data_IF_933320584320
#
_entry.id   IF_933320584320
#
_cell.length_a   1.000
_cell.length_b   1.000
_cell.length_c   1.000
_cell.angle_alpha   90.00
_cell.angle_beta   90.00
_cell.angle_gamma   90.00
#
_symmetry.space_group_name_H-M   'P 1'
#
loop_
_entity.id
_entity.type
_entity.pdbx_description
1 polymer ?
#
# COMPACT_ATOMS: atom_id res chain seq x y z
N UNK A 1 3.77 27.52 14.27
CA UNK A 1 2.49 27.51 13.53
C UNK A 1 3.21 26.01 13.06
N UNK A 2 1.80 25.25 13.34
CA UNK A 2 1.70 23.91 12.44
C UNK A 2 1.37 23.96 11.34
N UNK A 3 2.74 23.42 10.14
CA UNK A 3 2.68 23.13 8.49
C UNK A 3 1.78 22.64 8.60
N UNK A 4 0.75 23.34 7.23
CA UNK A 4 -0.29 23.00 6.82
C UNK A 4 0.15 21.52 5.92
N UNK A 5 -0.73 20.55 6.02
CA UNK A 5 -0.18 19.38 5.21
C UNK A 5 -0.70 19.76 3.82
N UNK A 6 0.21 19.00 3.06
CA UNK A 6 -0.05 19.10 1.61
C UNK A 6 -1.08 17.63 1.32
N UNK A 7 -1.77 17.80 0.06
CA UNK A 7 -2.90 16.99 -0.42
C UNK A 7 -1.36 15.27 -0.14
N UNK A 8 -0.74 15.32 -1.07
CA UNK A 8 0.18 13.78 -0.91
C UNK A 8 0.15 13.49 0.51
N UNK A 9 0.81 14.41 1.16
CA UNK A 9 0.65 13.73 2.22
C UNK A 9 -0.61 13.20 3.40
N UNK A 10 -1.57 14.20 2.84
CA UNK A 10 -2.97 13.59 3.49
C UNK A 10 -3.33 12.23 2.96
N UNK A 11 -3.09 12.13 1.49
CA UNK A 11 -3.21 10.73 0.94
C UNK A 11 -2.82 9.52 1.11
N UNK A 12 -1.38 9.47 1.53
CA UNK A 12 -0.67 8.86 2.28
C UNK A 12 -1.01 8.59 3.49
N UNK A 13 -1.70 9.68 4.28
CA UNK A 13 -2.03 8.93 5.93
C UNK A 13 -3.03 8.40 5.57
N UNK A 14 -4.33 9.01 4.86
CA UNK A 14 -5.45 8.22 4.09
C UNK A 14 -5.29 6.77 3.87
N UNK A 15 -4.57 6.19 3.03
CA UNK A 15 -4.04 4.87 3.17
C UNK A 15 -3.44 4.76 3.98
N UNK A 16 -2.86 4.93 4.69
CA UNK A 16 -2.03 3.98 6.10
C UNK A 16 -3.06 3.79 7.26
N UNK A 17 -4.23 5.25 7.83
CA UNK A 17 -4.38 4.64 8.20
C UNK A 17 -6.04 3.59 7.61
N UNK A 18 -6.41 3.90 6.67
CA UNK A 18 -7.94 2.68 5.70
C UNK A 18 -6.81 1.43 5.67
N UNK A 19 -5.74 1.46 6.04
CA UNK A 19 -5.11 0.01 5.16
C UNK A 19 -5.52 -0.91 6.57
N UNK A 20 -4.83 -0.14 7.90
CA UNK A 20 -5.23 -0.80 9.31
C UNK A 20 -5.94 -1.11 9.90
N UNK A 21 -7.16 0.35 9.55
CA UNK A 21 -8.74 -0.09 9.51
C UNK A 21 -9.03 -1.33 9.47
N UNK A 22 -8.94 -1.32 8.20
CA UNK A 22 -9.30 -2.39 7.17
C UNK A 22 -9.13 -4.00 7.43
N UNK A 23 -7.57 -3.98 7.69
CA UNK A 23 -6.61 -5.29 8.60
C UNK A 23 -7.60 -5.58 9.58
N UNK A 24 -7.77 -4.36 10.59
CA UNK A 24 -8.23 -5.12 12.03
C UNK A 24 -9.85 -5.61 11.75
N UNK A 25 -10.77 -5.05 11.19
CA UNK A 25 -11.90 -5.07 10.36
C UNK A 25 -12.18 -6.55 9.72
N UNK A 26 -10.81 -6.86 9.44
CA UNK A 26 -10.71 -8.47 9.12
C UNK A 26 -10.50 -9.42 9.66
N UNK A 27 -9.55 -9.47 10.82
CA UNK A 27 -8.97 -9.89 11.73
C UNK A 27 -10.20 -10.20 12.45
N UNK A 28 -11.07 -9.58 12.97
CA UNK A 28 -11.72 -9.04 14.07
C UNK A 28 -13.21 -10.26 13.29
N UNK A 29 -13.36 -9.66 12.33
CA UNK A 29 -14.60 -10.54 11.69
C UNK A 29 -13.93 -12.09 11.59
N UNK A 30 -12.67 -12.74 11.36
CA UNK A 30 -11.84 -13.72 11.15
C UNK A 30 -12.27 -14.72 12.42
N UNK A 31 -12.00 -14.02 13.65
CA UNK A 31 -12.62 -14.35 15.26
C UNK A 31 -13.66 -14.30 15.54
N UNK A 32 -14.51 -13.18 15.38
CA UNK A 32 -15.63 -13.71 15.97
C UNK A 32 -16.78 -14.22 15.06
N UNK A 33 -17.27 -14.40 13.67
CA UNK A 33 -18.02 -15.21 12.69
C UNK A 33 -17.65 -16.04 12.41
N UNK A 34 -16.12 -16.43 12.31
CA UNK A 34 -15.15 -17.88 11.54
C UNK A 34 -14.85 -18.53 12.53
N UNK A 35 -14.54 -18.23 13.91
CA UNK A 35 -13.72 -18.85 14.62
C UNK A 35 -12.33 -19.02 14.76
N UNK A 36 -11.44 -18.48 14.18
CA UNK A 36 -10.17 -18.58 13.78
C UNK A 36 -9.37 -18.07 14.75
N UNK A 37 -8.71 -18.63 15.48
CA UNK A 37 -8.09 -18.58 16.79
C UNK A 37 -6.67 -18.16 16.62
N UNK A 38 -6.31 -17.34 18.09
CA UNK A 38 -4.96 -16.75 17.38
C UNK A 38 -3.93 -17.06 16.71
N UNK A 39 -3.64 -18.77 16.81
CA UNK A 39 -2.23 -18.88 16.24
C UNK A 39 -2.67 -18.88 14.60
N UNK A 40 -3.98 -19.38 13.83
CA UNK A 40 -3.71 -19.05 13.12
C UNK A 40 -4.30 -17.58 12.67
N UNK A 41 -4.78 -17.02 12.78
CA UNK A 41 -4.86 -15.22 12.98
C UNK A 41 -3.08 -14.77 12.67
N UNK A 42 -2.32 -15.34 12.98
CA UNK A 42 -0.70 -14.92 13.59
C UNK A 42 -0.08 -15.42 12.16
N UNK A 43 -0.63 -16.97 11.61
CA UNK A 43 -0.05 -17.76 10.15
C UNK A 43 -1.07 -16.48 8.93
N UNK A 44 -1.63 -16.10 9.13
CA UNK A 44 -2.32 -15.23 8.01
C UNK A 44 -2.14 -14.05 8.60
N UNK A 45 -1.84 -13.20 9.46
CA UNK A 45 -0.49 -12.04 9.14
C UNK A 45 0.64 -12.29 8.37
N UNK A 46 1.25 -13.17 9.29
CA UNK A 46 2.44 -13.04 8.67
C UNK A 46 2.56 -13.68 7.07
N UNK A 47 1.79 -14.72 6.39
CA UNK A 47 1.55 -14.56 5.27
C UNK A 47 0.67 -13.19 4.06
N UNK A 48 0.56 -12.49 4.63
CA UNK A 48 -0.43 -10.64 4.04
C UNK A 48 0.33 -10.42 3.97
N UNK A 49 1.26 -10.08 4.98
CA UNK A 49 2.40 -9.66 4.85
C UNK A 49 3.26 -10.25 4.04
N UNK A 50 3.69 -11.19 3.81
CA UNK A 50 4.61 -11.39 2.56
C UNK A 50 4.07 -11.39 1.29
N UNK A 51 3.01 -11.67 0.58
CA UNK A 51 2.30 -11.53 -0.09
C UNK A 51 2.32 -9.95 -0.25
N UNK A 52 2.10 -8.89 0.63
CA UNK A 52 2.79 -7.28 0.65
C UNK A 52 3.61 -7.16 -0.11
N UNK A 53 5.05 -7.51 0.26
CA UNK A 53 6.41 -7.79 -0.09
C UNK A 53 6.57 -8.64 -1.64
N UNK A 54 5.64 -9.65 -1.88
CA UNK A 54 5.71 -9.99 -3.23
C UNK A 54 4.71 -8.98 -4.33
N UNK A 55 3.91 -8.55 -3.78
CA UNK A 55 3.22 -7.31 -4.46
C UNK A 55 4.02 -6.03 -4.40
N UNK A 56 4.57 -5.28 -3.22
CA UNK A 56 5.58 -4.71 -3.89
C UNK A 56 6.84 -4.64 -4.83
N UNK A 57 6.98 -5.98 -4.57
CA UNK A 57 8.46 -6.24 -5.70
C UNK A 57 8.18 -6.20 -6.94
N UNK A 58 6.89 -6.75 -7.34
CA UNK A 58 6.23 -6.55 -8.76
C UNK A 58 5.73 -4.86 -9.17
N UNK A 59 5.63 -4.02 -7.97
CA UNK A 59 4.85 -2.89 -8.57
C UNK A 59 6.50 -1.89 -8.65
N UNK A 60 7.30 -2.57 -7.47
CA UNK A 60 9.08 -1.70 -8.08
C UNK A 60 9.46 -2.26 -9.14
N UNK A 61 8.91 -3.28 -10.15
CA UNK A 61 9.55 -3.65 -11.62
C UNK A 61 9.53 -2.38 -12.36
N UNK A 62 9.94 -2.28 -13.25
CA UNK A 62 10.24 -1.39 -14.24
C UNK A 62 8.90 -1.42 -15.32
N UNK A 63 8.12 -0.66 -15.65
CA UNK A 63 7.17 -1.12 -16.58
C UNK A 63 7.69 -0.50 -17.80
N UNK A 64 6.84 -0.92 -19.36
CA UNK A 64 7.31 -0.30 -20.66
C UNK A 64 8.17 0.88 -20.77
N UNK A 65 7.64 1.90 -19.92
CA UNK A 65 8.43 3.56 -19.42
C UNK A 65 9.54 2.95 -18.78
N UNK A 66 9.86 2.48 -17.98
CA UNK A 66 11.16 2.02 -17.33
C UNK A 66 10.85 2.39 -16.11
N UNK A 67 9.65 3.04 -15.27
CA UNK A 67 9.36 3.40 -14.10
C UNK A 67 8.51 2.47 -13.25
N UNK A 68 8.17 2.40 -12.23
CA UNK A 68 7.88 1.69 -11.13
C UNK A 68 6.15 1.87 -11.65
N UNK A 69 5.11 0.65 -11.33
CA UNK A 69 4.08 0.90 -11.37
C UNK A 69 3.30 0.14 -10.77
N UNK A 70 2.16 0.61 -9.89
CA UNK A 70 0.94 -0.55 -9.19
C UNK A 70 -0.43 -1.38 -10.39
N UNK A 71 0.25 -1.23 -11.34
CA UNK A 71 -0.62 -1.66 -12.66
C UNK A 71 -0.38 -3.52 -12.77
N UNK A 72 0.78 -3.37 -12.63
CA UNK A 72 1.22 -4.83 -12.99
C UNK A 72 0.66 -5.67 -11.00
N UNK A 73 1.00 -5.08 -10.54
CA UNK A 73 0.98 -5.75 -8.75
C UNK A 73 -0.35 -6.10 -8.72
N UNK A 74 -1.05 -4.82 -8.66
CA UNK A 74 -2.88 -4.77 -8.95
C UNK A 74 -3.41 -5.98 -9.50
N UNK A 75 -3.08 -6.34 -10.76
CA UNK A 75 -3.57 -7.36 -11.90
C UNK A 75 -3.16 -8.86 -11.14
N UNK A 76 -2.26 -9.14 -10.94
CA UNK A 76 -1.29 -9.94 -10.06
C UNK A 76 -2.88 -10.20 -8.68
N UNK A 77 -3.05 -9.23 -8.31
CA UNK A 77 -3.99 -9.18 -7.13
C UNK A 77 -5.15 -9.92 -7.42
N UNK A 78 -5.70 -8.89 -8.48
CA UNK A 78 -6.86 -9.29 -8.77
C UNK A 78 -6.96 -10.83 -9.52
N UNK A 79 -5.72 -11.29 -10.22
CA UNK A 79 -5.85 -12.70 -10.75
C UNK A 79 -5.76 -14.00 -9.91
N UNK A 80 -5.73 -13.32 -8.22
CA UNK A 80 -5.55 -14.37 -7.05
C UNK A 80 -7.01 -14.48 -6.57
N UNK A 81 -8.20 -13.63 -7.30
CA UNK A 81 -9.44 -13.82 -6.54
C UNK A 81 -10.38 -14.78 -7.36
N UNK A 82 -10.78 -15.81 -6.43
CA UNK A 82 -11.51 -16.80 -7.43
C UNK A 82 -12.69 -16.20 -8.00
N UNK A 83 -13.53 -16.93 -9.09
CA UNK A 83 -14.81 -16.42 -9.75
C UNK A 83 -15.83 -16.16 -8.47
N UNK A 84 -16.53 -15.08 -8.70
CA UNK A 84 -17.33 -14.31 -8.05
C UNK A 84 -16.97 -13.62 -7.21
N UNK A 85 -15.65 -13.69 -6.12
CA UNK A 85 -15.42 -12.84 -5.39
C UNK A 85 -14.53 -11.68 -5.60
N UNK A 86 -15.76 -10.34 -5.92
CA UNK A 86 -15.09 -9.01 -6.16
C UNK A 86 -13.14 -8.53 -5.04
N UNK A 87 -12.27 -8.07 -6.04
CA UNK A 87 -11.06 -8.02 -5.65
C UNK A 87 -11.31 -6.03 -4.75
N UNK A 88 -12.33 -5.59 -5.32
CA UNK A 88 -12.54 -4.21 -4.67
C UNK A 88 -13.21 -4.48 -3.14
N UNK A 89 -12.53 -3.54 -2.51
CA UNK A 89 -12.91 -3.02 -1.14
C UNK A 89 -13.30 -1.64 -0.78
N UNK A 90 -14.67 -1.62 -1.25
CA UNK A 90 -15.18 -0.35 -0.61
C UNK A 90 -15.57 0.11 0.53
N UNK A 91 -14.57 1.39 0.99
CA UNK A 91 -14.65 1.14 2.63
C UNK A 91 -16.14 1.78 2.91
N UNK A 92 -16.93 1.86 3.70
CA UNK A 92 -18.15 2.27 3.73
C UNK A 92 -18.24 3.42 4.50
N UNK A 93 -18.95 4.49 3.91
CA UNK A 93 -18.93 6.36 4.52
C UNK A 93 -19.98 6.77 4.47
N UNK A 94 -19.89 7.60 5.66
CA UNK A 94 -21.28 8.24 6.29
C UNK A 94 -22.00 9.39 5.33
N UNK A 95 -21.03 9.69 4.61
CA UNK A 95 -21.63 10.93 3.41
C UNK A 95 -20.42 10.78 2.50
N UNK A 96 -21.71 11.15 1.02
CA UNK A 96 -20.95 11.32 -0.14
C UNK A 96 -19.91 11.97 0.41
N UNK A 97 -18.53 11.99 -0.86
CA UNK A 97 -17.67 12.97 -0.88
C UNK A 97 -18.04 14.77 -1.78
N UNK A 98 -18.01 15.92 -1.36
CA UNK A 98 -18.60 17.02 -2.02
C UNK A 98 -17.31 17.87 -2.95
N UNK A 99 -16.37 17.29 -2.71
CA UNK A 99 -15.10 17.89 -3.39
C UNK A 99 -14.02 17.17 -3.81
N UNK A 100 -13.30 17.61 -4.92
CA UNK A 100 -12.46 16.94 -5.64
C UNK A 100 -11.74 16.51 -4.83
N UNK A 101 -10.78 16.91 -3.80
CA UNK A 101 -10.47 16.66 -2.21
C UNK A 101 -10.63 15.34 -1.72
N UNK A 102 -12.11 15.18 -1.38
CA UNK A 102 -12.15 14.96 -0.15
C UNK A 102 -12.69 13.13 -1.23
N UNK A 103 -12.84 13.18 -2.67
CA UNK A 103 -12.85 12.73 -3.92
C UNK A 103 -11.29 11.62 -3.91
N UNK A 104 -10.86 12.46 -3.87
CA UNK A 104 -9.11 11.81 -4.07
C UNK A 104 -9.03 11.22 -2.58
N UNK A 105 -8.93 11.44 -1.12
CA UNK A 105 -8.84 11.30 -0.17
C UNK A 105 -9.60 9.70 0.01
N UNK A 106 -10.73 9.85 -1.14
CA UNK A 106 -12.03 8.61 -1.00
C UNK A 106 -11.41 7.37 -1.59
N UNK A 107 -10.41 7.73 -3.12
CA UNK A 107 -10.03 7.09 -4.03
C UNK A 107 -8.81 6.23 -3.40
N UNK A 108 -8.17 6.99 -2.56
CA UNK A 108 -7.12 6.88 -1.90
C UNK A 108 -7.25 5.57 -0.87
N UNK A 109 -8.32 6.22 0.06
CA UNK A 109 -8.46 4.75 0.87
C UNK A 109 -8.68 3.38 0.72
N UNK A 110 -9.62 3.31 -0.81
CA UNK A 110 -10.46 2.71 -1.42
C UNK A 110 -9.26 1.07 -2.05
N UNK A 111 -8.72 2.31 -2.44
CA UNK A 111 -6.94 1.69 -3.41
C UNK A 111 -6.45 0.54 -1.96
N UNK A 112 -6.15 1.44 -0.74
CA UNK A 112 -5.76 0.51 -0.10
C UNK A 112 -6.40 -0.17 0.78
N UNK A 113 -7.45 -0.20 1.06
CA UNK A 113 -8.39 -1.35 2.19
C UNK A 113 -9.28 -2.27 0.66
N UNK A 114 -8.54 -2.12 -0.58
CA UNK A 114 -8.69 -3.47 -1.53
C UNK A 114 -7.13 -4.29 -1.75
N UNK A 115 -6.22 -3.61 -1.59
CA UNK A 115 -5.25 -3.82 -1.59
C UNK A 115 -5.28 -4.81 -0.25
N UNK A 116 -5.44 -4.49 1.46
CA UNK A 116 -5.35 -5.23 2.36
C UNK A 116 -6.27 -6.63 2.00
N UNK A 117 -7.71 -6.21 1.37
CA UNK A 117 -8.68 -7.40 1.53
C UNK A 117 -7.75 -8.10 0.14
N UNK A 118 -7.46 -8.12 -0.34
CA UNK A 118 -6.85 -8.93 -1.81
C UNK A 118 -5.94 -9.75 -1.51
N UNK A 119 -5.04 -9.26 -0.28
CA UNK A 119 -3.76 -9.94 0.49
C UNK A 119 -4.67 -11.04 1.90
N UNK A 120 -5.22 -10.48 2.45
CA UNK A 120 -5.98 -11.66 3.51
C UNK A 120 -6.75 -12.34 2.56
N UNK A 121 -7.52 -11.88 1.60
CA UNK A 121 -8.79 -12.75 0.88
C UNK A 121 -7.66 -14.04 0.49
N UNK A 122 -6.31 -14.21 -0.34
CA UNK A 122 -5.28 -14.72 -0.21
C UNK A 122 -4.89 -15.49 0.36
N UNK A 123 -4.60 -15.34 1.25
CA UNK A 123 -4.43 -15.55 2.43
C UNK A 123 -4.59 -16.89 3.12
N UNK A 124 -6.45 -16.44 3.65
CA UNK A 124 -7.43 -17.53 3.81
C UNK A 124 -7.24 -18.40 3.04
N UNK A 125 -7.50 -18.08 1.43
CA UNK A 125 -7.24 -19.48 0.73
C UNK A 125 -6.47 -20.37 0.79
N UNK A 126 -5.15 -19.72 1.08
CA UNK A 126 -3.78 -20.70 1.25
C UNK A 126 -3.98 -21.71 2.62
N UNK A 127 -4.31 -20.69 3.51
CA UNK A 127 -4.17 -21.25 4.81
C UNK A 127 -5.37 -22.21 5.60
N UNK A 128 -6.49 -21.66 4.70
CA UNK A 128 -7.69 -22.24 5.91
C UNK A 128 -8.56 -23.31 4.59
N UNK A 129 -8.44 -22.78 3.89
CA UNK A 129 -8.98 -23.33 2.19
C UNK A 129 -10.33 -22.34 1.95
N UNK A 130 -10.43 -21.45 2.30
CA UNK A 130 -11.46 -20.90 1.83
C UNK A 130 -11.71 -20.38 0.33
N UNK A 131 -13.39 -20.71 -0.14
CA UNK A 131 -13.72 -20.69 -1.21
C UNK A 131 -14.84 -19.16 -1.27
N UNK A 132 -14.68 -18.65 -2.72
CA UNK A 132 -15.72 -17.93 -2.96
C UNK A 132 -16.64 -17.76 -2.04
N UNK A 133 -17.61 -18.47 -1.55
CA UNK A 133 -18.86 -18.49 -0.78
C UNK A 133 -18.35 -17.51 0.65
N UNK A 134 -17.33 -18.39 1.14
CA UNK A 134 -16.80 -18.24 2.64
C UNK A 134 -16.11 -16.56 2.58
N UNK A 135 -15.07 -16.27 1.51
CA UNK A 135 -14.36 -14.92 1.65
C UNK A 135 -15.38 -13.73 1.19
N UNK A 136 -16.71 -14.03 0.33
CA UNK A 136 -17.42 -12.80 0.39
C UNK A 136 -18.18 -12.88 1.60
N UNK A 137 -18.65 -13.55 2.53
CA UNK A 137 -18.97 -13.60 3.68
C UNK A 137 -18.38 -13.13 4.62
N UNK A 138 -16.92 -12.76 4.48
CA UNK A 138 -15.79 -12.43 5.17
C UNK A 138 -15.44 -11.08 4.91
N UNK A 139 -15.68 -10.50 3.62
CA UNK A 139 -16.22 -9.79 3.19
C UNK A 139 -17.28 -8.40 3.62
N UNK A 140 -17.98 -9.20 3.53
CA UNK A 140 -19.32 -8.85 3.93
C UNK A 140 -19.09 -8.64 5.91
N UNK A 141 -18.90 -9.33 6.76
CA UNK A 141 -18.58 -9.00 7.95
C UNK A 141 -17.33 -7.87 8.14
N UNK A 142 -16.13 -8.44 7.50
CA UNK A 142 -15.26 -7.14 7.73
C UNK A 142 -16.03 -5.47 7.56
N UNK A 143 -16.94 -5.15 6.58
CA UNK A 143 -17.43 -4.01 6.00
C UNK A 143 -18.55 -3.88 7.08
N UNK A 144 -19.14 -4.48 7.75
CA UNK A 144 -20.07 -4.44 8.51
C UNK A 144 -18.94 -3.67 9.97
N UNK A 145 -18.24 -4.66 10.32
CA UNK A 145 -16.95 -3.87 11.34
C UNK A 145 -16.77 -2.47 10.73
N UNK A 146 -16.58 -2.15 9.66
CA UNK A 146 -15.77 -0.92 9.52
C UNK A 146 -17.51 0.44 9.57
N UNK A 147 -18.47 -0.07 9.16
CA UNK A 147 -19.71 0.53 9.48
C UNK A 147 -19.77 1.07 10.65
N UNK A 148 -19.74 -0.22 11.51
CA UNK A 148 -20.08 0.21 13.05
C UNK A 148 -18.89 1.05 13.85
N UNK A 149 -17.61 0.94 13.19
CA UNK A 149 -16.43 2.20 13.70
C UNK A 149 -16.74 3.55 13.40
N UNK A 150 -17.37 3.59 12.18
CA UNK A 150 -18.05 5.00 11.28
C UNK A 150 -19.00 5.25 12.25
N UNK A 151 -20.14 4.34 12.86
CA UNK A 151 -21.43 5.01 13.27
C UNK A 151 -20.90 5.25 14.81
N UNK A 152 -20.06 4.37 15.28
CA UNK A 152 -20.07 4.92 16.85
C UNK A 152 -18.62 6.00 16.79
N UNK A 153 -17.57 6.34 15.88
CA UNK A 153 -16.89 7.40 15.80
C UNK A 153 -17.72 8.46 15.60
N UNK A 154 -18.78 8.49 14.91
CA UNK A 154 -19.99 9.63 14.79
C UNK A 154 -20.41 10.23 15.64
N UNK A 155 -21.01 9.16 16.50
CA UNK A 155 -22.26 9.04 17.84
C UNK A 155 -21.51 9.25 19.03
N UNK A 156 -20.78 8.59 19.39
CA UNK A 156 -19.76 8.54 20.84
C UNK A 156 -18.07 9.67 20.58
N UNK A 157 -17.73 9.17 19.33
CA UNK A 157 -16.64 10.27 19.01
C UNK A 157 -15.61 8.97 18.79
N UNK A 158 -14.06 9.32 17.69
CA UNK A 158 -13.23 8.23 16.94
C UNK A 158 -12.81 7.66 18.26
N UNK A 159 -12.43 8.40 19.15
CA UNK A 159 -11.13 7.98 20.41
C UNK A 159 -11.96 6.92 20.92
N UNK A 160 -13.25 7.03 21.05
CA UNK A 160 -14.18 5.97 21.68
C UNK A 160 -14.27 4.60 20.70
N UNK A 161 -14.16 5.03 19.50
CA UNK A 161 -14.45 3.84 18.39
C UNK A 161 -13.39 3.10 17.90
N UNK A 162 -12.13 4.06 18.54
CA UNK A 162 -11.05 3.39 18.21
C UNK A 162 -10.41 2.59 19.37
N UNK A 163 -11.03 3.07 20.63
CA UNK A 163 -10.41 1.83 21.71
C UNK A 163 -11.64 0.85 21.94
N UNK A 164 -12.56 0.78 21.65
CA UNK A 164 -13.70 -0.38 21.21
C UNK A 164 -12.98 -1.15 20.13
N UNK A 165 -12.32 -1.21 18.90
CA UNK A 165 -11.77 -1.49 17.62
C UNK A 165 -10.86 -2.54 18.57
N UNK A 166 -9.99 -1.50 19.11
CA UNK A 166 -8.52 -2.14 19.45
C UNK A 166 -8.79 -3.41 20.86
N UNK A 167 -10.08 -3.25 21.71
CA UNK A 167 -10.43 -4.46 22.27
C UNK A 167 -10.75 -5.65 21.36
N UNK A 168 -11.61 -5.38 20.53
CA UNK A 168 -11.73 -6.42 19.57
C UNK A 168 -10.68 -7.30 19.35
N UNK A 169 -9.79 -6.39 18.99
CA UNK A 169 -8.49 -6.99 18.30
C UNK A 169 -8.02 -7.67 19.14
N UNK A 170 -7.60 -7.36 20.20
CA UNK A 170 -7.12 -7.56 21.80
C UNK A 170 -7.66 -9.12 22.32
N UNK A 171 -8.76 -9.28 21.79
CA UNK A 171 -9.41 -10.15 22.20
C UNK A 171 -9.48 -10.78 21.38
N UNK A 172 -9.09 -10.89 19.58
CA UNK A 172 -9.13 -11.48 18.96
C UNK A 172 -7.57 -12.19 18.45
N UNK A 173 -6.80 -11.40 19.16
CA UNK A 173 -5.43 -11.76 18.81
C UNK A 173 -5.06 -12.33 20.16
N UNK A 174 -5.37 -12.61 21.67
CA UNK A 174 -5.79 -12.92 22.84
C UNK A 174 -4.35 -12.27 23.11
N UNK A 175 -4.04 -10.81 23.43
CA UNK A 175 -3.23 -9.88 23.57
C UNK A 175 -3.79 -8.90 24.49
N UNK A 176 -3.49 -8.55 25.53
CA UNK A 176 -3.48 -7.25 26.40
C UNK A 176 -2.62 -5.87 25.83
N UNK A 177 -1.59 -5.99 24.42
CA UNK A 177 -1.11 -5.23 24.62
C UNK A 177 -0.92 -4.34 22.64
N UNK A 178 -2.27 -4.47 22.55
CA UNK A 178 -1.95 -3.35 21.19
C UNK A 178 -1.70 -2.26 21.50
N UNK A 179 -0.24 -1.64 21.12
CA UNK A 179 -0.35 -0.21 21.42
C UNK A 179 -0.41 0.58 20.22
N UNK A 180 -1.23 1.44 20.62
CA UNK A 180 -1.08 2.48 19.70
C UNK A 180 -0.73 3.36 19.93
N UNK A 181 0.53 3.84 19.01
CA UNK A 181 1.10 5.06 19.20
C UNK A 181 0.51 6.50 18.53
N UNK A 182 0.29 7.23 19.63
CA UNK A 182 -0.01 8.56 19.04
C UNK A 182 0.96 9.28 18.44
N UNK A 183 1.10 9.16 17.31
CA UNK A 183 2.13 9.61 16.76
C UNK A 183 1.34 10.76 15.72
N UNK A 184 1.83 12.35 16.05
CA UNK A 184 1.46 13.64 15.50
C UNK A 184 1.66 13.16 13.87
N UNK A 185 -0.13 13.44 13.15
CA UNK A 185 0.08 13.41 11.41
C UNK A 185 1.56 13.80 10.79
N UNK A 186 1.73 14.96 11.63
CA UNK A 186 2.91 15.61 11.11
C UNK A 186 4.29 15.27 10.97
N UNK A 187 4.31 14.21 11.87
CA UNK A 187 5.64 13.14 12.30
C UNK A 187 5.52 12.28 11.43
N UNK A 188 4.53 11.54 10.77
CA UNK A 188 4.09 10.29 10.48
C UNK A 188 3.90 10.68 8.73
N UNK A 189 3.92 12.31 8.48
CA UNK A 189 3.83 12.67 7.04
C UNK A 189 5.42 12.78 6.53
N UNK A 190 6.00 13.13 7.63
CA UNK A 190 7.82 12.86 7.49
C UNK A 190 8.22 12.10 7.14
N UNK A 191 7.61 10.69 8.20
CA UNK A 191 8.45 9.63 7.79
C UNK A 191 7.83 9.18 6.60
N UNK A 192 6.60 9.10 6.21
CA UNK A 192 6.47 8.48 5.09
C UNK A 192 7.33 9.45 3.54
N UNK A 193 7.17 10.07 3.83
CA UNK A 193 7.94 10.91 3.03
C UNK A 193 9.60 10.73 2.80
N UNK A 194 10.41 10.21 3.85
CA UNK A 194 11.57 9.79 3.70
C UNK A 194 11.66 8.42 3.47
N UNK A 195 10.23 7.39 3.84
CA UNK A 195 10.37 6.20 3.41
C UNK A 195 10.22 6.12 1.45
N UNK A 196 9.62 6.82 1.13
CA UNK A 196 9.53 6.98 -0.50
C UNK A 196 10.26 7.76 -1.15
N UNK A 197 11.51 8.55 -0.68
CA UNK A 197 12.75 9.00 -1.07
C UNK A 197 13.60 7.57 -1.00
N UNK A 198 13.87 6.92 0.34
CA UNK A 198 14.68 5.52 0.01
C UNK A 198 14.25 4.47 -0.71
N UNK A 199 13.10 3.89 -0.83
CA UNK A 199 12.37 3.57 -2.10
C UNK A 199 12.80 3.84 -3.32
N UNK A 200 12.68 5.29 -3.51
CA UNK A 200 12.96 5.71 -4.88
C UNK A 200 14.25 5.69 -5.31
N UNK A 201 15.54 5.57 -4.06
CA UNK A 201 16.80 5.28 -4.44
C UNK A 201 16.87 4.09 -4.65
N UNK A 202 16.33 2.99 -3.63
CA UNK A 202 16.50 1.91 -4.01
C UNK A 202 16.34 1.29 -5.28
N UNK A 203 14.60 2.03 -5.67
CA UNK A 203 14.91 1.28 -7.30
C UNK A 203 15.68 1.54 -8.08
N UNK A 204 16.22 3.18 -8.14
CA UNK A 204 17.13 3.69 -9.16
C UNK A 204 18.53 2.64 -9.21
N UNK A 205 18.90 2.51 -7.58
CA UNK A 205 19.95 1.83 -7.34
C UNK A 205 20.06 0.20 -8.01
N UNK A 206 18.75 -0.20 -7.99
CA UNK A 206 18.62 -2.13 -8.26
C UNK A 206 18.71 -1.73 -9.89
N UNK A 207 17.93 -0.79 -10.72
CA UNK A 207 18.36 -0.53 -12.07
C UNK A 207 19.17 -0.26 -12.70
N UNK A 208 20.42 0.32 -12.09
CA UNK A 208 21.15 0.95 -12.29
C UNK A 208 21.92 -0.44 -12.64
N UNK A 209 22.44 -1.46 -11.15
CA UNK A 209 22.92 -2.58 -10.71
C UNK A 209 22.21 -3.43 -12.18
N UNK A 210 21.17 -4.01 -12.31
CA UNK A 210 20.68 -4.70 -13.75
C UNK A 210 20.77 -3.97 -14.70
N UNK A 211 20.93 -2.76 -15.37
CA UNK A 211 21.91 -2.19 -16.48
C UNK A 211 22.96 -2.71 -16.71
N UNK A 212 23.98 -2.54 -15.90
CA UNK A 212 25.31 -2.58 -15.76
C UNK A 212 25.63 -4.13 -15.98
N UNK A 213 24.94 -4.96 -15.03
CA UNK A 213 24.73 -6.26 -14.62
C UNK A 213 24.88 -7.14 -16.27
N UNK A 214 23.77 -6.21 -17.22
CA UNK A 214 23.21 -6.41 -18.56
C UNK A 214 24.75 -5.91 -19.84
N UNK A 215 25.30 -4.88 -19.10
CA UNK A 215 26.49 -4.12 -19.93
C UNK A 215 27.42 -5.30 -19.43
N UNK A 216 27.84 -6.46 -20.44
CA UNK A 216 28.91 -7.34 -20.25
C UNK A 216 30.09 -6.33 -20.27
N UNK A 217 30.57 -6.90 -18.83
CA UNK A 217 32.18 -6.24 -18.27
C UNK A 217 32.92 -6.33 -19.60
N UNK A 218 33.35 -5.43 -20.41
CA UNK A 218 34.43 -5.84 -21.12
C UNK A 218 35.55 -6.07 -20.34
N UNK A 219 36.76 -6.58 -20.38
CA UNK A 219 37.72 -6.82 -19.68
C UNK A 219 38.13 -6.06 -19.19
N UNK A 220 38.62 -5.59 -18.05
CA UNK A 220 39.09 -4.17 -17.31
C UNK A 220 38.58 -3.36 -17.76
N UNK A 221 37.39 -2.42 -16.75
CA UNK A 221 38.33 -1.49 -16.21
C UNK A 221 36.97 -0.44 -14.91
N UNK A 222 37.68 -0.18 -14.08
CA UNK A 222 37.37 0.90 -12.96
C UNK A 222 35.89 1.01 -12.74
N UNK A 223 35.36 0.76 -10.90
CA UNK A 223 34.57 0.67 -10.07
C UNK A 223 34.73 2.99 -10.08
N UNK A 224 33.54 3.50 -10.80
CA UNK A 224 34.12 4.97 -10.95
C UNK A 224 33.26 5.59 -9.53
N UNK A 225 34.49 6.03 -8.77
CA UNK A 225 34.55 6.75 -8.05
C UNK A 225 32.68 7.37 -7.70
N UNK A 226 31.86 7.46 -6.41
CA UNK A 226 30.22 8.28 -6.08
C UNK A 226 30.42 9.53 -6.77
N UNK A 227 31.36 10.43 -6.74
CA UNK A 227 31.57 11.49 -7.36
C UNK A 227 31.41 11.42 -8.78
N UNK A 228 32.01 10.74 -9.67
CA UNK A 228 32.10 10.59 -10.85
C UNK A 228 30.55 9.92 -11.41
N UNK A 229 29.76 9.05 -10.51
CA UNK A 229 28.60 8.80 -11.08
C UNK A 229 27.80 9.87 -11.01
N UNK A 230 28.01 10.71 -9.67
CA UNK A 230 27.08 12.18 -9.38
C UNK A 230 26.46 13.05 -10.91
N UNK A 231 27.80 13.14 -11.54
CA UNK A 231 28.75 14.12 -12.40
C UNK A 231 27.74 13.09 -14.18
N UNK A 232 27.82 12.29 -14.12
CA UNK A 232 27.24 11.65 -15.07
C UNK A 232 25.78 11.56 -15.08
N UNK A 233 24.94 11.11 -13.57
CA UNK A 233 23.37 11.44 -13.51
C UNK A 233 23.33 13.08 -13.97
N UNK A 234 24.18 13.94 -13.96
CA UNK A 234 23.52 15.41 -13.93
C UNK A 234 24.00 15.72 -15.47
N UNK A 235 25.00 14.96 -16.06
CA UNK A 235 25.21 15.11 -17.67
C UNK A 235 24.36 14.90 -18.76
N UNK A 236 23.72 13.53 -17.98
CA UNK A 236 22.54 12.67 -18.60
C UNK A 236 21.14 13.68 -18.37
N UNK A 237 21.05 14.34 -17.39
CA UNK A 237 19.94 15.30 -17.06
C UNK A 237 19.79 16.77 -17.89
N UNK A 238 21.04 16.86 -18.20
CA UNK A 238 21.30 18.29 -18.95
C UNK A 238 21.30 17.66 -20.89
N UNK A 239 21.30 16.65 -20.76
CA UNK A 239 21.11 15.96 -22.25
C UNK A 239 19.96 16.52 -22.59
N UNK A 240 18.90 15.58 -21.52
CA UNK A 240 17.61 15.25 -21.27
C UNK A 240 16.86 16.95 -21.49
N UNK A 241 17.21 17.75 -21.18
CA UNK A 241 16.88 19.19 -21.37
C UNK A 241 17.20 20.00 -22.30
N UNK A 242 17.98 19.49 -22.95
CA UNK A 242 18.42 20.07 -24.33
C UNK A 242 17.16 20.18 -25.51
N UNK A 243 16.26 21.23 -26.09
CA UNK A 243 15.57 20.73 -26.78
C UNK A 243 16.09 20.46 -28.11
N UNK A 244 15.94 19.24 -28.46
CA UNK A 244 15.86 19.26 -30.28
C UNK A 244 15.73 20.32 -30.90
N UNK A 245 16.79 21.23 -31.43
CA UNK A 245 16.64 22.27 -32.14
C UNK A 245 15.49 22.12 -33.58
N UNK A 246 14.62 22.52 -33.84
CA UNK A 246 13.58 22.73 -34.86
C UNK A 246 13.92 22.18 -36.38
N UNK A 247 15.47 22.81 -36.27
CA UNK A 247 16.14 23.23 -37.83
C UNK A 247 16.52 21.75 -38.16
N UNK A 248 16.78 20.51 -37.68
CA UNK A 248 16.86 19.37 -38.12
C UNK A 248 15.89 18.56 -38.66
N UNK A 249 14.71 19.01 -38.90
CA UNK A 249 13.41 18.34 -39.48
C UNK A 249 13.54 18.88 -41.31
N UNK A 250 14.37 19.76 -41.60
CA UNK A 250 13.87 20.08 -43.09
C UNK A 250 14.74 19.57 -44.39
N UNK A 251 15.69 18.74 -43.87
CA UNK A 251 16.58 17.91 -44.46
C UNK A 251 16.44 16.66 -44.97
N UNK A 252 15.20 15.69 -44.88
CA UNK A 252 15.23 14.35 -45.17
C UNK A 252 13.76 14.11 -45.77
#
# INVERSE_FOLDING_TARGET
>A
MKQKMNLRQELDLTRDGTAEMTRWCIIIAMHQCFGVGKDRLNRIELRAEELGLESLNIAMQANGKGMPSTDQSRAMRDNWMPEGVEPEFRVPVLRAPRTRREQQLRMAGDVAASMVWTLYAKACMELLGYGARRLNRLKQAALANYRQVNEEGRADGLDVAMEHLRRCACDALQTDDIIVEDIPDEERAKQADRDYEEQKDAFFRRNMAGAMGRCAAPAGTAVLAPGEIKKKIEAVLQQAAAPESWERRRLR
#
